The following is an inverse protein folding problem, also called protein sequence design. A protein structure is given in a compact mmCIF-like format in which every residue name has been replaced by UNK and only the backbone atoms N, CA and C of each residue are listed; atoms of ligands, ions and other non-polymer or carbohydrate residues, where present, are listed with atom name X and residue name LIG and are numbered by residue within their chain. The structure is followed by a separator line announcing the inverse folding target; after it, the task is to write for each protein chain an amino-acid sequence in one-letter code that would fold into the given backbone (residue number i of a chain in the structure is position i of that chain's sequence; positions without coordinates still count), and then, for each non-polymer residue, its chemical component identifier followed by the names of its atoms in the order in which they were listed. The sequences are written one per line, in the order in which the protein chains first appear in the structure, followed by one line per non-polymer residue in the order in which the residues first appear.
data_IF_373311096694
#
_entry.id   IF_373311096694
#
_cell.length_a   1.000
_cell.length_b   1.000
_cell.length_c   1.000
_cell.angle_alpha   90.00
_cell.angle_beta   90.00
_cell.angle_gamma   90.00
#
_symmetry.space_group_name_H-M   'P 1'
#
loop_
_entity.id
_entity.type
_entity.pdbx_description
1 polymer ?
#
# COMPACT_ATOMS: atom_id res chain seq x y z
N UNK A 1 3.07 23.67 4.20
CA UNK A 1 3.51 22.08 3.54
C UNK A 1 2.09 21.81 2.57
N UNK A 2 2.72 21.12 1.75
CA UNK A 2 1.90 20.52 0.77
C UNK A 2 1.86 18.45 0.89
N UNK A 3 0.84 18.30 0.90
CA UNK A 3 0.24 16.89 0.95
C UNK A 3 1.56 16.26 1.61
N UNK A 4 2.27 15.79 0.10
CA UNK A 4 3.64 15.15 0.34
C UNK A 4 4.60 15.83 1.10
N UNK A 5 4.94 16.43 1.91
CA UNK A 5 5.68 16.57 2.61
C UNK A 5 4.82 16.38 3.70
N UNK A 6 3.75 16.86 4.00
CA UNK A 6 2.83 16.72 5.45
C UNK A 6 3.69 15.17 5.71
N UNK A 7 2.70 14.26 4.57
CA UNK A 7 3.16 12.83 5.04
C UNK A 7 4.35 12.37 5.38
N UNK A 8 5.39 13.08 4.42
CA UNK A 8 6.40 12.82 5.09
C UNK A 8 7.15 12.79 6.28
N UNK A 9 6.81 14.40 6.66
CA UNK A 9 6.72 14.42 7.88
C UNK A 9 6.49 13.70 8.97
N UNK A 10 4.94 12.89 9.03
CA UNK A 10 4.40 12.04 9.69
C UNK A 10 4.88 10.44 9.71
N UNK A 11 5.90 10.10 8.50
CA UNK A 11 6.50 9.23 8.53
C UNK A 11 7.96 9.48 9.09
N UNK A 12 8.35 11.02 9.24
CA UNK A 12 9.61 10.67 10.08
C UNK A 12 9.46 10.92 11.79
N UNK A 13 8.22 11.30 11.96
CA UNK A 13 7.60 10.98 13.03
C UNK A 13 7.53 9.90 13.76
N UNK A 14 6.80 9.47 13.22
CA UNK A 14 6.48 7.47 13.21
C UNK A 14 7.79 7.23 13.58
N UNK A 15 8.80 6.79 12.83
CA UNK A 15 10.30 6.34 12.61
C UNK A 15 10.52 6.48 13.98
N UNK A 16 11.26 8.17 14.28
CA UNK A 16 11.97 8.70 15.47
C UNK A 16 11.08 7.78 16.58
N UNK A 17 10.11 7.14 16.90
CA UNK A 17 9.63 6.01 17.43
C UNK A 17 10.41 5.09 17.91
N UNK A 18 11.25 4.58 16.78
CA UNK A 18 12.05 2.94 16.66
C UNK A 18 10.99 1.76 16.68
N UNK A 19 9.89 1.93 15.71
CA UNK A 19 8.88 0.84 16.11
C UNK A 19 8.98 -0.78 14.98
N UNK A 20 8.47 -1.53 15.68
CA UNK A 20 8.62 -2.96 15.01
C UNK A 20 8.17 -2.76 13.78
N UNK A 21 6.64 -2.17 13.70
CA UNK A 21 5.39 -2.32 12.56
C UNK A 21 5.31 -0.99 12.31
N UNK A 22 5.26 -0.58 11.47
CA UNK A 22 4.57 1.04 11.17
C UNK A 22 2.83 0.52 9.92
N UNK A 23 2.03 1.42 10.47
CA UNK A 23 0.51 1.07 9.63
C UNK A 23 0.25 2.12 8.80
N UNK A 24 -0.09 2.23 8.10
CA UNK A 24 -0.14 3.22 7.14
C UNK A 24 -1.65 2.91 6.19
N UNK A 25 -2.37 3.69 6.51
CA UNK A 25 -3.84 3.64 6.55
C UNK A 25 -3.98 5.07 5.36
N UNK A 26 -4.26 4.61 4.09
CA UNK A 26 -4.41 5.53 2.76
C UNK A 26 -2.67 6.25 2.41
N UNK A 27 -1.88 5.79 2.03
CA UNK A 27 -0.68 7.03 2.10
C UNK A 27 -1.09 8.01 1.26
N UNK A 28 -1.10 7.84 -0.09
CA UNK A 28 -0.93 7.86 -1.19
C UNK A 28 -2.28 8.87 -1.48
N UNK A 29 -3.35 8.74 -0.76
CA UNK A 29 -4.64 9.51 -1.10
C UNK A 29 -4.89 10.74 -1.22
N UNK A 30 -5.48 11.65 -1.66
CA UNK A 30 -5.86 12.46 -2.00
C UNK A 30 -3.93 13.34 -2.74
N UNK A 31 -3.13 12.68 -2.73
CA UNK A 31 -2.02 13.44 -3.62
C UNK A 31 -2.01 13.22 -4.91
N UNK A 32 -1.51 14.30 -5.70
CA UNK A 32 -1.01 14.01 -7.40
C UNK A 32 0.04 13.34 -7.47
N UNK A 33 0.04 12.73 -9.14
CA UNK A 33 1.32 11.69 -9.32
C UNK A 33 2.27 11.71 -8.86
N UNK A 34 2.97 12.96 -8.82
CA UNK A 34 4.35 13.42 -8.48
C UNK A 34 4.57 12.86 -7.08
N UNK A 35 3.41 13.62 -6.02
CA UNK A 35 3.89 13.59 -4.79
C UNK A 35 3.42 12.04 -4.24
N UNK A 36 2.72 11.17 -4.98
CA UNK A 36 2.66 10.02 -5.31
C UNK A 36 3.89 9.26 -4.73
N UNK A 37 4.88 9.39 -6.28
CA UNK A 37 6.04 9.05 -6.38
C UNK A 37 6.75 9.13 -5.29
N UNK A 38 6.57 10.26 -4.63
CA UNK A 38 7.80 10.62 -3.89
C UNK A 38 7.57 9.74 -2.09
N UNK A 39 6.38 10.02 -1.65
CA UNK A 39 6.27 8.87 -0.75
C UNK A 39 6.47 7.26 -1.32
N UNK A 40 5.61 7.47 -2.28
CA UNK A 40 6.19 5.83 -2.35
C UNK A 40 7.96 4.97 -2.42
N UNK A 41 8.65 6.18 -2.95
CA UNK A 41 10.29 6.11 -2.45
C UNK A 41 10.45 6.44 -1.24
N UNK A 42 9.70 6.86 -0.63
CA UNK A 42 10.28 6.68 1.08
C UNK A 42 9.84 5.39 1.58
N UNK A 43 8.80 4.90 1.01
CA UNK A 43 8.37 3.79 1.60
C UNK A 43 8.74 2.69 1.23
N UNK A 44 9.35 2.52 0.09
CA UNK A 44 10.33 1.01 -0.88
C UNK A 44 11.64 1.85 -0.44
N UNK A 45 12.28 2.54 0.28
CA UNK A 45 13.54 2.44 0.89
C UNK A 45 13.39 2.09 2.51
N UNK A 46 11.89 2.40 2.80
CA UNK A 46 11.89 1.53 4.01
C UNK A 46 12.07 0.49 4.36
N UNK A 47 11.00 -0.55 3.30
CA UNK A 47 11.04 -1.86 3.09
C UNK A 47 12.12 -1.91 2.71
N UNK A 48 13.14 -1.92 2.18
CA UNK A 48 14.49 -2.09 1.73
C UNK A 48 15.31 -2.43 2.91
N UNK A 49 15.20 -1.90 3.73
CA UNK A 49 15.66 -1.13 4.81
C UNK A 49 15.13 -2.39 6.23
N UNK A 50 14.29 -3.06 5.32
CA UNK A 50 13.65 -3.99 6.85
C UNK A 50 13.01 -4.22 7.17
N UNK A 51 11.91 -2.86 7.11
CA UNK A 51 10.87 -2.48 7.90
C UNK A 51 9.51 -3.44 7.99
N UNK A 52 8.85 -3.89 8.80
CA UNK A 52 7.96 -4.37 8.73
C UNK A 52 6.66 -3.54 8.68
N UNK A 53 6.13 -3.70 7.53
CA UNK A 53 4.60 -2.40 7.06
C UNK A 53 3.30 -3.14 7.03
N UNK A 54 2.34 -2.73 7.21
CA UNK A 54 0.86 -2.98 6.66
C UNK A 54 0.53 -1.94 6.52
N UNK A 55 0.08 -1.77 4.99
CA UNK A 55 -0.72 -0.78 4.53
C UNK A 55 -1.86 -1.17 3.88
N UNK A 56 -2.84 -0.21 4.12
CA UNK A 56 -4.39 -0.28 4.31
C UNK A 56 -4.66 0.90 2.40
N UNK A 57 -5.06 0.49 0.73
CA UNK A 57 -5.22 1.07 0.14
C UNK A 57 -6.15 0.51 -0.84
N UNK A 58 -6.42 1.05 -1.42
CA UNK A 58 -7.52 0.90 -2.78
C UNK A 58 -6.62 1.04 -4.10
N UNK A 59 -5.59 1.86 -3.73
CA UNK A 59 -4.54 1.85 -4.87
C UNK A 59 -3.96 0.66 -5.28
N UNK A 60 -4.57 -0.04 -6.10
CA UNK A 60 -3.36 -1.41 -6.45
C UNK A 60 -2.58 -1.11 -7.30
N UNK A 61 -1.76 -0.36 -7.90
CA UNK A 61 -0.59 -0.08 -8.31
C UNK A 61 0.18 0.11 -7.58
N UNK A 62 -0.34 0.82 -6.75
CA UNK A 62 0.64 0.74 -5.27
C UNK A 62 0.88 0.15 -4.45
N UNK A 63 0.02 -0.52 -4.00
CA UNK A 63 -0.13 -2.33 -3.57
C UNK A 63 1.24 -3.18 -4.12
N UNK A 64 0.95 -3.22 -5.73
CA UNK A 64 1.83 -4.29 -6.30
C UNK A 64 3.42 -3.91 -6.75
N UNK A 65 3.40 -2.94 -6.23
CA UNK A 65 4.74 -2.42 -6.59
C UNK A 65 5.58 -2.62 -5.73
N UNK A 66 5.31 -2.54 -4.60
CA UNK A 66 6.69 -2.84 -3.53
C UNK A 66 6.00 -4.61 -2.30
N UNK A 67 4.70 -4.61 -2.23
CA UNK A 67 4.45 -5.24 -0.87
C UNK A 67 4.46 -7.02 -1.64
N UNK A 68 4.84 -7.98 -0.24
CA UNK A 68 5.54 -8.84 0.03
C UNK A 68 4.46 -9.67 -0.46
N UNK A 69 2.86 -9.47 0.01
CA UNK A 69 1.77 -10.04 0.53
C UNK A 69 0.49 -9.11 0.26
N UNK A 70 -0.16 -9.68 -0.83
CA UNK A 70 -1.49 -8.75 -0.85
C UNK A 70 -2.70 -9.24 -0.14
N UNK A 71 -3.90 -8.80 0.74
CA UNK A 71 -4.82 -9.26 1.38
C UNK A 71 -5.72 -8.66 0.83
N UNK A 72 -7.05 -9.47 0.13
CA UNK A 72 -8.19 -8.51 -0.36
C UNK A 72 -9.21 -8.88 1.04
N UNK A 73 -9.19 -7.79 1.24
CA UNK A 73 -10.77 -7.74 2.64
C UNK A 73 -11.90 -7.03 1.76
N UNK A 74 -12.95 -7.28 2.47
CA UNK A 74 -14.38 -7.41 2.65
C UNK A 74 -14.97 -7.18 3.78
N UNK A 75 -15.98 -6.40 3.97
CA UNK A 75 -16.83 -6.30 5.23
C UNK A 75 -16.36 -6.95 6.38
N UNK A 76 -14.58 -6.28 6.61
CA UNK A 76 -14.06 -6.94 7.92
C UNK A 76 -13.46 -8.16 7.52
N UNK A 77 -13.15 -9.08 6.67
CA UNK A 77 -12.90 -10.52 6.66
C UNK A 77 -11.79 -10.22 4.93
N UNK A 78 -10.99 -11.62 5.65
CA UNK A 78 -9.71 -11.91 4.26
C UNK A 78 -10.44 -12.35 3.62
N UNK A 79 -10.84 -11.84 2.41
CA UNK A 79 -11.59 -13.03 1.81
C UNK A 79 -10.30 -13.76 -0.06
N UNK A 80 -9.13 -12.71 0.20
CA UNK A 80 -8.15 -13.98 -0.38
C UNK A 80 -7.09 -12.80 0.08
N UNK A 81 -5.83 -13.66 -0.08
CA UNK A 81 -4.23 -13.42 0.16
C UNK A 81 -3.47 -14.16 -1.03
N UNK A 82 -2.06 -13.32 -0.85
CA UNK A 82 -1.51 -14.14 -2.39
C UNK A 82 -0.83 -12.98 -2.77
N UNK A 83 0.72 -13.46 -3.64
CA UNK A 83 1.12 -12.60 -3.77
C UNK A 83 0.98 -11.76 -4.73
N UNK A 84 1.78 -10.04 -4.83
CA UNK A 84 1.39 -8.89 -5.95
C UNK A 84 1.43 -9.33 -7.33
N UNK A 85 2.24 -10.65 -7.76
CA UNK A 85 1.81 -10.96 -9.23
C UNK A 85 0.48 -12.11 -9.50
N UNK A 86 0.26 -12.66 -8.12
CA UNK A 86 -1.04 -13.50 -8.40
C UNK A 86 -2.47 -12.84 -8.13
N UNK A 87 -2.62 -11.86 -7.38
CA UNK A 87 -3.97 -11.52 -6.80
C UNK A 87 -4.32 -10.54 -7.97
N UNK A 88 -3.59 -9.74 -9.00
CA UNK A 88 -4.19 -9.01 -9.96
C UNK A 88 -4.05 -9.58 -11.35
N UNK A 89 -3.75 -10.64 -11.60
CA UNK A 89 -3.15 -11.12 -12.78
C UNK A 89 -4.83 -12.42 -12.59
N UNK A 90 -4.56 -13.30 -11.81
CA UNK A 90 -4.92 -14.55 -11.29
C UNK A 90 -5.67 -14.74 -10.16
N UNK A 91 -6.72 -13.84 -9.48
CA UNK A 91 -7.36 -13.85 -8.43
C UNK A 91 -7.97 -15.34 -8.31
N UNK A 92 -8.14 -15.95 -6.93
CA UNK A 92 -9.37 -17.02 -6.67
C UNK A 92 -10.42 -16.72 -7.01
N UNK A 93 -10.76 -15.71 -6.25
CA UNK A 93 -11.80 -15.53 -5.52
C UNK A 93 -12.71 -14.53 -6.76
N UNK A 94 -14.25 -14.65 -7.10
CA UNK A 94 -14.78 -14.01 -8.28
C UNK A 94 -15.21 -12.42 -7.26
N UNK A 95 -15.01 -12.24 -5.77
CA UNK A 95 -14.92 -10.92 -5.18
C UNK A 95 -14.09 -10.22 -5.96
N UNK A 96 -12.83 -10.54 -5.85
CA UNK A 96 -11.57 -10.23 -5.59
C UNK A 96 -10.72 -9.57 -7.58
N UNK A 97 -11.94 -10.65 -8.02
CA UNK A 97 -11.48 -10.92 -9.89
C UNK A 97 -12.44 -9.45 -10.32
N UNK A 98 -13.87 -9.23 -9.59
CA UNK A 98 -14.12 -7.88 -9.58
C UNK A 98 -13.60 -6.52 -9.50
N UNK A 99 -12.85 -6.62 -8.39
CA UNK A 99 -12.41 -5.54 -7.49
C UNK A 99 -11.40 -5.06 -8.49
N UNK A 100 -10.40 -6.28 -9.17
CA UNK A 100 -9.35 -6.00 -10.18
C UNK A 100 -9.52 -5.13 -11.18
N UNK A 101 -11.02 -6.62 -11.76
CA UNK A 101 -11.00 -5.62 -12.92
C UNK A 101 -11.64 -4.67 -13.46
N UNK A 102 -12.24 -4.01 -12.26
CA UNK A 102 -12.74 -2.74 -12.23
C UNK A 102 -11.56 -1.64 -12.05
N UNK A 103 -10.63 -2.01 -11.58
CA UNK A 103 -9.13 -1.21 -11.58
C UNK A 103 -8.31 -1.27 -12.13
N UNK A 104 -8.46 -2.40 -13.56
CA UNK A 104 -7.34 -2.07 -14.45
C UNK A 104 -7.92 -0.90 -15.49
N UNK A 105 -9.03 -1.20 -15.48
CA UNK A 105 -9.61 0.40 -16.68
C UNK A 105 -9.11 1.37 -15.97
#
# INVERSE_FOLDING_TARGET
LSGGQAQRVSIARALAMDPDVMLFDEPTSALDPELKREVLEVMRKLAADGMTMLIVTHEMHFATSFASEILFMEKGEIVERGSPADIPTSPSFERTRAFMGTYEE
#
